data_IF_678366817430
#
_entry.id   IF_678366817430
#
_cell.length_a   1.000
_cell.length_b   1.000
_cell.length_c   1.000
_cell.angle_alpha   90.00
_cell.angle_beta   90.00
_cell.angle_gamma   90.00
#
_symmetry.space_group_name_H-M   'P 1'
#
loop_
_entity.id
_entity.type
_entity.pdbx_description
1 polymer ?
#
# COMPACT_ATOMS: atom_id res chain seq x y z
N UNK A 1 12.07 -6.01 28.20
CA UNK A 1 10.42 -5.37 28.01
C UNK A 1 9.74 -6.34 28.12
N UNK A 2 8.84 -6.40 28.59
CA UNK A 2 7.21 -7.25 28.84
C UNK A 2 6.30 -6.91 28.67
N UNK A 3 5.96 -7.58 27.17
CA UNK A 3 4.60 -7.07 26.49
C UNK A 3 3.50 -8.41 26.84
N UNK A 4 2.14 -7.72 27.48
CA UNK A 4 1.04 -8.39 27.52
C UNK A 4 0.58 -9.30 26.25
N UNK A 5 0.07 -10.15 25.79
CA UNK A 5 -0.54 -10.31 24.89
C UNK A 5 -1.83 -10.64 25.15
N UNK A 6 -2.81 -10.56 23.86
CA UNK A 6 -4.26 -11.67 24.05
C UNK A 6 -3.99 -13.33 23.95
N UNK A 7 -5.02 -13.99 24.79
CA UNK A 7 -4.84 -15.26 24.70
C UNK A 7 -5.00 -15.74 22.85
N UNK A 8 -5.49 -15.33 22.68
CA UNK A 8 -5.56 -15.77 20.87
C UNK A 8 -3.73 -15.17 20.22
N UNK A 9 -3.58 -14.60 20.61
CA UNK A 9 -1.73 -14.35 20.16
C UNK A 9 -0.68 -14.95 20.74
N UNK A 10 -0.78 -15.35 22.26
CA UNK A 10 0.00 -16.24 23.06
C UNK A 10 -0.30 -17.25 22.25
N UNK A 11 -1.64 -18.49 21.69
CA UNK A 11 -2.03 -19.36 21.34
C UNK A 11 -0.62 -19.47 19.68
N UNK A 12 -1.32 -18.47 18.80
CA UNK A 12 -0.58 -17.94 17.35
C UNK A 12 0.91 -18.44 17.89
N UNK A 13 1.73 -17.31 18.90
CA UNK A 13 3.08 -17.19 18.86
C UNK A 13 3.91 -18.72 19.25
N UNK A 14 2.59 -19.49 20.07
CA UNK A 14 2.69 -20.79 20.67
C UNK A 14 3.01 -21.93 19.65
N UNK A 15 2.19 -21.67 18.50
CA UNK A 15 1.45 -22.75 17.45
C UNK A 15 2.98 -22.21 16.37
N UNK A 16 3.30 -21.24 16.06
CA UNK A 16 4.53 -20.73 15.21
C UNK A 16 5.78 -21.54 15.95
N UNK A 17 6.07 -21.52 17.02
CA UNK A 17 7.47 -21.76 17.62
C UNK A 17 7.46 -23.15 17.75
N UNK A 18 5.94 -23.97 18.18
CA UNK A 18 6.24 -25.22 17.67
C UNK A 18 6.21 -26.14 16.68
N UNK A 19 5.69 -25.46 15.67
CA UNK A 19 5.97 -25.72 14.07
C UNK A 19 7.28 -25.98 13.63
N UNK A 20 8.41 -25.66 14.62
CA UNK A 20 9.91 -25.74 14.24
C UNK A 20 10.57 -24.40 13.51
N UNK A 21 9.93 -23.54 13.13
CA UNK A 21 10.10 -22.43 12.26
C UNK A 21 10.70 -21.25 12.72
N UNK A 22 10.70 -21.29 14.32
CA UNK A 22 11.18 -20.04 15.37
C UNK A 22 11.63 -20.93 16.56
N UNK A 23 12.60 -20.72 16.76
CA UNK A 23 13.58 -20.92 17.96
C UNK A 23 12.94 -20.20 19.39
N UNK A 24 12.21 -18.97 19.41
CA UNK A 24 11.73 -18.23 20.47
C UNK A 24 10.48 -17.66 20.10
N UNK A 25 9.61 -16.96 20.94
CA UNK A 25 8.40 -16.21 21.47
C UNK A 25 8.76 -14.77 20.34
N UNK A 26 10.27 -14.62 21.17
CA UNK A 26 10.83 -12.99 20.98
C UNK A 26 11.03 -13.28 19.37
N UNK A 27 11.29 -13.85 18.99
CA UNK A 27 11.74 -14.07 17.01
C UNK A 27 10.72 -13.99 16.55
N UNK A 28 9.41 -14.69 16.90
CA UNK A 28 7.85 -14.66 15.91
C UNK A 28 7.17 -12.61 16.14
N UNK A 29 7.76 -12.45 17.42
CA UNK A 29 7.18 -11.22 17.63
C UNK A 29 7.83 -10.07 17.17
N UNK A 30 9.40 -10.42 16.73
CA UNK A 30 10.47 -9.71 16.09
C UNK A 30 10.44 -9.46 14.69
N UNK A 31 9.71 -10.45 14.11
CA UNK A 31 9.58 -10.68 12.48
C UNK A 31 8.34 -10.25 12.27
N UNK A 32 7.10 -10.44 13.35
CA UNK A 32 5.78 -9.89 13.11
C UNK A 32 5.78 -8.08 12.92
N UNK A 33 6.59 -7.67 13.94
CA UNK A 33 6.70 -6.16 13.91
C UNK A 33 7.48 -5.21 13.11
N UNK A 34 9.03 -6.47 12.24
CA UNK A 34 9.43 -6.08 11.29
C UNK A 34 8.51 -5.97 10.09
N UNK A 35 7.64 -6.75 9.80
CA UNK A 35 6.98 -6.78 8.52
C UNK A 35 5.73 -5.53 8.79
N UNK A 36 5.74 -5.19 10.18
CA UNK A 36 4.59 -3.96 10.40
C UNK A 36 5.05 -3.11 10.08
N UNK A 37 6.64 -2.69 10.20
CA UNK A 37 7.35 -1.58 10.20
C UNK A 37 7.30 -1.52 8.48
N UNK A 38 7.43 -2.99 7.69
CA UNK A 38 7.47 -2.81 6.49
C UNK A 38 6.22 -2.22 5.77
N UNK A 39 5.53 -2.55 6.37
CA UNK A 39 4.07 -2.39 5.76
C UNK A 39 3.86 -0.80 6.27
N UNK A 40 3.81 -0.28 7.10
CA UNK A 40 3.77 1.47 7.47
C UNK A 40 4.33 2.42 6.51
N UNK A 41 5.61 1.80 6.21
CA UNK A 41 7.28 1.99 5.35
C UNK A 41 6.27 2.40 3.62
N UNK A 42 5.54 1.48 3.51
CA UNK A 42 4.63 1.26 1.88
C UNK A 42 3.64 2.19 1.76
N UNK A 43 3.44 2.01 3.25
CA UNK A 43 1.74 2.72 3.46
C UNK A 43 1.97 4.52 3.41
N UNK A 44 3.20 4.46 4.07
CA UNK A 44 3.53 6.03 4.22
C UNK A 44 4.59 6.64 2.74
N UNK A 45 5.04 5.86 2.01
CA UNK A 45 5.59 6.35 0.68
C UNK A 45 4.49 6.65 -0.23
N UNK A 46 3.73 5.69 -0.39
CA UNK A 46 2.10 5.60 -1.24
C UNK A 46 1.24 6.80 -0.86
N UNK A 47 1.56 7.19 0.77
CA UNK A 47 0.54 9.11 0.54
C UNK A 47 1.71 10.05 0.53
N UNK A 48 2.72 9.89 0.76
CA UNK A 48 3.50 11.21 0.29
C UNK A 48 3.60 11.61 -1.55
N UNK A 49 3.85 10.20 -2.40
CA UNK A 49 3.58 9.75 -3.45
C UNK A 49 1.93 11.01 -4.10
N UNK A 50 0.91 10.32 -3.22
CA UNK A 50 -0.25 10.61 -3.72
C UNK A 50 -0.52 12.51 -3.39
N UNK A 51 0.16 12.56 -2.36
CA UNK A 51 0.27 14.00 -1.88
C UNK A 51 0.97 15.13 -3.13
N UNK A 52 2.04 14.36 -3.10
CA UNK A 52 3.35 14.89 -4.41
C UNK A 52 2.33 15.14 -5.64
N UNK A 53 1.57 13.87 -6.27
CA UNK A 53 0.33 14.44 -7.79
C UNK A 53 -0.58 15.51 -7.68
N UNK A 54 -1.18 14.89 -6.18
CA UNK A 54 -2.53 16.01 -6.09
C UNK A 54 -1.35 17.89 -6.33
N UNK A 55 -0.74 18.17 -5.41
CA UNK A 55 0.16 19.54 -5.56
C UNK A 55 0.56 19.66 -6.60
N UNK A 56 1.03 18.77 -7.72
CA UNK A 56 1.31 19.07 -9.09
C UNK A 56 -0.43 18.98 -9.93
N UNK A 57 -1.16 18.28 -9.82
CA UNK A 57 -2.33 18.59 -10.60
C UNK A 57 -3.06 19.97 -10.17
N UNK A 58 -3.01 20.62 -8.47
CA UNK A 58 -3.46 21.90 -8.13
C UNK A 58 -2.82 22.70 -9.28
N UNK A 59 -1.55 22.42 -9.22
CA UNK A 59 -0.48 23.70 -9.71
C UNK A 59 -1.05 23.70 -11.23
N UNK A 60 -0.72 22.76 -11.71
CA UNK A 60 -1.65 22.68 -13.42
C UNK A 60 -2.91 23.20 -13.57
N UNK A 61 -3.94 22.96 -12.44
CA UNK A 61 -4.84 23.37 -12.55
C UNK A 61 -4.94 25.24 -12.27
N UNK A 62 -4.70 25.36 -11.05
CA UNK A 62 -4.15 26.85 -11.26
C UNK A 62 -3.37 27.71 -12.59
N UNK A 63 -2.79 27.11 -13.27
CA UNK A 63 -1.97 27.25 -14.63
C UNK A 63 -3.13 27.20 -15.71
N UNK A 64 -3.84 26.45 -15.86
CA UNK A 64 -5.06 26.38 -16.64
C UNK A 64 -4.58 24.84 -17.72
N UNK A 65 -3.68 24.52 -17.76
CA UNK A 65 -3.63 22.98 -17.65
C UNK A 65 -4.03 21.76 -17.56
N UNK A 66 -5.73 22.31 -18.11
CA UNK A 66 -6.64 21.47 -17.47
C UNK A 66 -7.31 20.74 -19.12
N UNK A 67 -7.57 19.82 -19.01
CA UNK A 67 -8.58 19.66 -20.63
C UNK A 67 -9.62 19.26 -20.15
N UNK A 68 -10.39 19.54 -21.28
CA UNK A 68 -11.90 18.74 -21.30
C UNK A 68 -12.07 17.32 -21.06
N UNK A 69 -13.46 17.61 -20.16
CA UNK A 69 -13.31 16.26 -19.73
C UNK A 69 -14.25 15.24 -20.75
N UNK A 70 -15.26 15.92 -21.46
CA UNK A 70 -16.26 15.00 -22.24
C UNK A 70 -15.24 14.77 -23.80
N UNK A 71 -13.99 15.47 -24.14
CA UNK A 71 -13.08 15.18 -24.92
C UNK A 71 -12.20 14.20 -24.99
N UNK A 72 -11.63 13.95 -23.77
CA UNK A 72 -10.64 13.23 -23.30
C UNK A 72 -11.37 11.74 -23.04
N UNK A 73 -12.43 11.60 -22.34
CA UNK A 73 -13.08 10.53 -22.89
C UNK A 73 -13.42 10.32 -23.96
N UNK A 74 -14.04 10.84 -24.98
CA UNK A 74 -14.25 10.62 -26.37
C UNK A 74 -12.93 10.48 -27.28
N UNK A 75 -11.44 10.05 -27.04
CA UNK A 75 -10.24 10.04 -27.54
C UNK A 75 -10.12 9.13 -27.19
N UNK A 76 -10.13 9.02 -25.64
CA UNK A 76 -9.80 7.59 -24.99
C UNK A 76 -10.54 6.52 -25.49
N UNK A 77 -11.78 6.60 -25.88
CA UNK A 77 -12.43 5.44 -26.22
C UNK A 77 -12.39 5.03 -27.87
N UNK A 78 -12.02 5.99 -28.64
CA UNK A 78 -11.57 6.02 -29.68
C UNK A 78 -10.29 4.94 -30.08
N UNK A 79 -9.44 5.62 -29.16
CA UNK A 79 -7.86 4.74 -29.13
C UNK A 79 -8.16 3.21 -28.90
N UNK A 80 -9.20 2.74 -27.76
CA UNK A 80 -9.53 1.45 -27.60
C UNK A 80 -10.18 0.93 -28.44
N UNK A 81 -11.22 1.48 -29.11
CA UNK A 81 -11.68 1.18 -30.23
C UNK A 81 -10.91 0.41 -31.30
N UNK A 82 -9.94 1.30 -32.04
CA UNK A 82 -8.77 0.92 -32.81
C UNK A 82 -7.95 -0.01 -32.49
N UNK A 83 -7.53 -0.31 -30.81
CA UNK A 83 -7.29 -1.05 -30.61
C UNK A 83 -7.35 -2.43 -30.85
N UNK A 84 -8.87 -2.87 -30.33
CA UNK A 84 -9.41 -4.29 -30.46
C UNK A 84 -9.69 -4.33 -32.14
N UNK A 85 -9.55 -3.53 -33.27
CA UNK A 85 -9.45 -3.80 -34.13
C UNK A 85 -8.18 -4.55 -35.38
N UNK A 86 -7.24 -4.71 -34.34
CA UNK A 86 -5.92 -5.44 -34.69
C UNK A 86 -5.58 -6.73 -34.16
#
# INVERSE_FOLDING_TARGET
>A
MNVSLTPEFEQLVQEKVNSGRYQSASEVISEGLRLLEEQDNIRHMRIEKLRSQIAIGIEQGEQGEVFDGEEVVRELLEEINQAEQV
#
